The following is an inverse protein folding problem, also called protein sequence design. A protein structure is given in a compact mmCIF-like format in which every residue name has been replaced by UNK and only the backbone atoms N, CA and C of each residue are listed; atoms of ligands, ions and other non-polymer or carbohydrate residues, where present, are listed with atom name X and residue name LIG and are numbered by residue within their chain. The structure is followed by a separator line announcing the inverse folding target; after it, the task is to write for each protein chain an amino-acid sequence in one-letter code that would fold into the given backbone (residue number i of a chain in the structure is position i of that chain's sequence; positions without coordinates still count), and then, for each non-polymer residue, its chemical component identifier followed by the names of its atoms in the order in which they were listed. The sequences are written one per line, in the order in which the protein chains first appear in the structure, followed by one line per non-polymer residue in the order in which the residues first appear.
data_IF_180109163119
#
_entry.id   IF_180109163119
#
_cell.length_a   1.000
_cell.length_b   1.000
_cell.length_c   1.000
_cell.angle_alpha   90.00
_cell.angle_beta   90.00
_cell.angle_gamma   90.00
#
_symmetry.space_group_name_H-M   'P 1'
#
loop_
_entity.id
_entity.type
_entity.pdbx_description
1 polymer ?
#
# COMPACT_ATOMS: atom_id res chain seq x y z
N UNK A 1 -6.01 5.22 -3.02
CA UNK A 1 -5.38 4.82 -4.07
C UNK A 1 -3.81 5.28 -4.88
N UNK A 2 -2.85 4.56 -5.33
CA UNK A 2 -1.80 4.78 -5.86
C UNK A 2 -0.70 4.54 -6.11
N UNK A 3 0.52 4.96 -6.14
CA UNK A 3 1.48 5.21 -6.87
C UNK A 3 2.75 4.67 -6.04
N UNK A 4 3.41 3.51 -6.25
CA UNK A 4 4.71 3.85 -5.06
C UNK A 4 6.31 3.42 -6.36
N UNK A 5 7.19 4.25 -5.86
CA UNK A 5 8.46 3.98 -6.71
C UNK A 5 9.27 2.69 -6.48
N UNK A 6 8.85 1.78 -5.64
CA UNK A 6 9.94 1.15 -4.85
C UNK A 6 9.95 -0.12 -5.60
N UNK A 7 8.85 -0.85 -6.55
CA UNK A 7 8.91 -2.39 -7.16
C UNK A 7 9.29 -1.92 -8.67
N UNK A 8 9.83 -1.12 -9.02
CA UNK A 8 10.01 -0.23 -10.27
C UNK A 8 11.34 0.21 -10.00
N UNK A 9 12.15 1.02 -9.17
CA UNK A 9 13.10 2.14 -9.08
C UNK A 9 13.95 1.56 -7.84
N UNK A 10 13.41 0.99 -6.90
CA UNK A 10 14.52 0.60 -5.78
C UNK A 10 14.26 2.03 -4.87
N UNK A 11 16.08 2.46 -4.74
CA UNK A 11 16.25 3.25 -3.92
C UNK A 11 16.21 4.84 -4.71
N UNK A 12 16.64 4.60 -6.33
CA UNK A 12 16.76 5.49 -6.71
C UNK A 12 16.23 6.29 -7.65
N UNK A 13 14.48 6.31 -7.69
CA UNK A 13 13.68 7.16 -8.29
C UNK A 13 13.96 8.32 -8.80
N UNK A 14 13.53 8.86 -9.83
CA UNK A 14 14.48 10.37 -10.12
C UNK A 14 12.91 11.47 -9.75
N UNK A 15 13.12 12.75 -10.11
CA UNK A 15 12.11 13.88 -10.00
C UNK A 15 11.25 13.55 -11.54
N UNK A 16 11.85 13.17 -12.72
CA UNK A 16 11.26 13.01 -13.75
C UNK A 16 10.30 11.80 -13.94
N UNK A 17 10.86 10.80 -13.28
CA UNK A 17 10.40 9.83 -13.04
C UNK A 17 9.21 9.97 -12.31
N UNK A 18 8.78 10.05 -11.38
CA UNK A 18 7.67 10.67 -10.41
C UNK A 18 6.48 11.37 -10.92
N UNK A 19 7.56 12.55 -11.51
CA UNK A 19 6.26 13.81 -13.25
C UNK A 19 5.73 12.55 -13.81
N UNK A 20 6.41 11.54 -14.04
CA UNK A 20 5.97 11.12 -15.51
C UNK A 20 4.97 9.78 -14.95
N UNK A 21 5.18 9.37 -14.06
CA UNK A 21 4.09 8.39 -13.26
C UNK A 21 2.90 9.27 -12.99
N UNK A 22 3.16 10.92 -12.50
CA UNK A 22 2.09 11.17 -11.79
C UNK A 22 1.01 11.93 -12.72
N UNK A 23 1.99 12.48 -13.92
CA UNK A 23 0.96 12.82 -15.28
C UNK A 23 -0.28 11.52 -15.87
N UNK A 24 0.80 10.47 -15.73
CA UNK A 24 0.03 9.01 -16.31
C UNK A 24 -1.31 8.48 -15.90
N UNK A 25 -0.96 8.75 -13.83
CA UNK A 25 -1.71 8.39 -13.50
C UNK A 25 -3.07 9.69 -13.36
N UNK A 26 -2.70 10.65 -13.69
CA UNK A 26 -3.79 12.02 -14.01
C UNK A 26 -4.68 11.74 -15.16
N UNK A 27 -4.12 11.17 -16.11
CA UNK A 27 -5.00 11.14 -17.83
C UNK A 27 -5.18 9.75 -17.36
N UNK A 28 -4.89 8.82 -17.26
CA UNK A 28 -5.82 7.81 -17.02
C UNK A 28 -6.43 6.74 -16.05
N UNK A 29 -6.21 6.80 -14.68
CA UNK A 29 -6.44 6.23 -13.64
C UNK A 29 -7.16 7.10 -12.34
N UNK A 30 -6.87 8.57 -12.79
CA UNK A 30 -7.64 9.96 -11.82
C UNK A 30 -9.18 9.28 -11.46
N UNK A 31 -9.75 8.73 -12.36
CA UNK A 31 -11.29 8.28 -12.74
C UNK A 31 -11.88 7.52 -12.10
N UNK A 32 -10.44 6.58 -11.98
CA UNK A 32 -10.69 5.42 -11.53
C UNK A 32 -10.29 5.37 -9.90
N UNK A 33 -10.02 6.40 -9.67
CA UNK A 33 -9.69 6.60 -7.47
C UNK A 33 -8.23 6.49 -7.55
N UNK A 34 -7.39 6.42 -8.34
CA UNK A 34 -6.01 6.79 -8.02
C UNK A 34 -5.57 7.91 -7.71
N UNK A 35 -5.11 8.42 -6.83
CA UNK A 35 -4.94 9.92 -6.37
C UNK A 35 -3.90 10.12 -5.49
N UNK A 36 -2.96 9.01 -5.42
CA UNK A 36 -1.52 9.46 -4.17
C UNK A 36 -0.29 8.71 -5.17
N UNK A 37 0.59 9.82 -5.48
CA UNK A 37 2.20 9.54 -5.67
C UNK A 37 3.03 9.53 -4.80
N UNK A 38 3.70 8.11 -4.35
CA UNK A 38 4.55 8.24 -3.24
C UNK A 38 5.70 7.81 -3.93
N UNK A 39 6.77 8.71 -3.38
CA UNK A 39 8.03 8.94 -3.30
C UNK A 39 9.14 7.29 -2.47
N UNK A 40 9.30 6.57 -2.50
CA UNK A 40 9.68 5.39 -1.92
C UNK A 40 11.23 5.90 -1.00
N UNK A 41 11.62 4.33 -0.46
CA UNK A 41 13.16 4.54 0.41
C UNK A 41 14.28 5.48 -0.22
N UNK A 42 15.45 5.82 0.23
CA UNK A 42 16.42 6.85 0.45
C UNK A 42 16.37 7.68 -1.16
N UNK A 43 15.19 8.72 -0.79
CA UNK A 43 15.63 9.67 -1.69
C UNK A 43 16.15 10.88 -0.84
N UNK A 44 16.94 11.13 0.11
CA UNK A 44 18.00 11.57 0.62
C UNK A 44 19.61 11.22 0.17
N UNK A 45 19.16 9.95 -0.51
CA UNK A 45 20.81 9.50 -0.75
C UNK A 45 21.13 10.24 -2.07
N UNK A 46 22.43 11.09 -2.32
CA UNK A 46 22.71 10.94 -3.25
C UNK A 46 23.71 10.06 -4.20
N UNK A 47 23.90 9.03 -3.48
CA UNK A 47 24.27 8.07 -4.24
C UNK A 47 23.65 6.52 -4.37
N UNK A 48 22.55 6.80 -3.80
CA UNK A 48 21.74 5.58 -4.66
C UNK A 48 22.23 5.07 -5.56
N UNK A 49 22.12 3.45 -5.69
CA UNK A 49 22.01 2.87 -6.97
C UNK A 49 20.82 1.58 -6.24
N UNK A 50 20.67 0.90 -7.88
CA UNK A 50 20.45 -0.19 -8.13
C UNK A 50 20.45 -1.44 -7.27
N UNK A 51 19.69 -2.31 -6.58
CA UNK A 51 20.15 -3.44 -6.05
C UNK A 51 20.61 -3.37 -4.53
N UNK A 52 20.17 -2.25 -3.69
CA UNK A 52 20.40 -2.31 -2.60
C UNK A 52 20.45 -0.74 -1.88
N UNK A 53 21.41 -0.83 -0.66
CA UNK A 53 21.41 0.33 0.28
C UNK A 53 22.93 0.93 0.15
N UNK A 54 23.61 2.28 0.36
CA UNK A 54 24.82 2.10 0.77
C UNK A 54 24.94 2.19 2.23
N UNK A 55 26.42 1.56 2.33
CA UNK A 55 26.55 1.48 4.23
C UNK A 55 28.05 1.81 4.18
N UNK A 56 28.02 2.75 4.42
CA UNK A 56 28.01 3.89 5.40
C UNK A 56 27.09 5.00 4.42
N UNK A 57 25.48 5.15 5.26
CA UNK A 57 25.14 6.24 4.08
C UNK A 57 25.54 7.76 3.99
N UNK A 58 25.38 8.19 3.47
CA UNK A 58 26.02 10.18 3.25
C UNK A 58 24.35 10.48 3.04
N UNK A 59 24.04 11.05 3.40
CA UNK A 59 22.64 11.57 3.33
C UNK A 59 22.90 13.01 3.00
N UNK A 60 22.05 13.95 2.20
CA UNK A 60 21.52 15.18 1.99
C UNK A 60 21.05 15.57 3.38
N UNK A 61 21.27 15.98 4.20
CA UNK A 61 20.90 16.14 5.32
C UNK A 61 21.56 18.17 5.83
N UNK A 62 19.93 18.63 6.79
CA UNK A 62 20.07 19.74 7.07
C UNK A 62 21.46 19.85 8.11
N UNK A 63 21.08 21.17 8.71
CA UNK A 63 22.14 21.74 10.00
C UNK A 63 21.91 21.01 10.89
N UNK A 64 20.51 20.68 10.96
CA UNK A 64 19.47 19.81 12.47
C UNK A 64 19.14 18.34 12.64
N UNK A 65 20.18 17.55 11.29
CA UNK A 65 19.80 16.68 11.26
C UNK A 65 18.34 15.73 10.40
N UNK A 66 18.07 16.55 10.08
CA UNK A 66 16.81 16.37 9.08
C UNK A 66 17.30 16.30 7.57
N UNK A 67 16.48 15.00 7.18
CA UNK A 67 17.03 14.48 5.84
C UNK A 67 16.36 15.34 4.69
N UNK A 68 17.13 15.43 3.35
CA UNK A 68 16.88 16.23 2.58
C UNK A 68 16.90 15.60 1.01
N UNK A 69 15.88 15.79 0.26
CA UNK A 69 16.07 15.02 -1.03
C UNK A 69 17.65 15.44 -1.74
N UNK A 70 17.72 14.36 -2.71
CA UNK A 70 19.45 14.57 -2.66
C UNK A 70 18.87 15.03 -4.61
N UNK A 71 20.22 16.94 -4.32
CA UNK A 71 19.29 17.38 -5.52
C UNK A 71 20.00 16.97 -6.99
N UNK A 72 20.57 16.19 -6.92
CA UNK A 72 20.91 15.07 -8.56
C UNK A 72 20.39 14.39 -8.75
N UNK A 73 19.28 13.87 -8.34
CA UNK A 73 18.01 13.11 -8.26
C UNK A 73 16.48 13.76 -8.43
N UNK A 74 16.58 14.91 -7.51
CA UNK A 74 15.56 16.07 -7.13
C UNK A 74 15.89 17.26 -7.59
N UNK A 75 15.85 17.93 -8.91
CA UNK A 75 16.54 18.92 -8.91
C UNK A 75 15.89 20.17 -9.09
N UNK A 76 14.57 20.17 -8.39
CA UNK A 76 13.71 21.13 -8.06
C UNK A 76 13.95 21.32 -6.85
N UNK A 77 14.93 20.73 -6.22
CA UNK A 77 14.89 20.31 -4.70
C UNK A 77 16.09 21.69 -4.06
N UNK A 78 17.20 22.21 -4.79
CA UNK A 78 17.90 22.78 -4.86
C UNK A 78 17.15 24.56 -4.16
N UNK A 79 18.57 24.52 -3.30
CA UNK A 79 18.40 25.64 -2.90
C UNK A 79 17.12 25.88 -1.55
N UNK A 80 17.49 25.06 -1.18
CA UNK A 80 16.35 24.52 0.29
C UNK A 80 15.65 24.52 -0.32
N UNK A 81 14.82 24.67 -1.15
CA UNK A 81 13.26 24.12 -1.14
C UNK A 81 12.52 22.95 -1.26
N UNK A 82 13.57 22.04 -0.50
CA UNK A 82 13.26 20.35 -0.29
C UNK A 82 12.30 19.57 -1.38
N UNK A 83 11.28 19.26 -1.05
CA UNK A 83 9.90 18.44 -2.04
C UNK A 83 9.21 19.69 -2.38
N UNK A 84 9.15 20.66 -1.69
CA UNK A 84 7.88 21.60 -1.90
C UNK A 84 7.40 21.95 -3.58
N UNK A 85 8.27 21.75 -4.72
CA UNK A 85 8.26 22.25 -5.90
C UNK A 85 7.58 21.15 -6.62
N UNK A 86 8.53 20.33 -6.22
CA UNK A 86 7.61 18.35 -6.92
C UNK A 86 5.96 17.85 -5.92
N UNK A 87 5.93 18.57 -4.71
CA UNK A 87 4.84 18.26 -4.45
C UNK A 87 4.01 19.01 -4.81
N UNK A 88 3.95 20.55 -5.33
CA UNK A 88 3.16 21.63 -5.84
C UNK A 88 2.55 20.89 -7.44
N UNK A 89 3.82 20.72 -8.11
CA UNK A 89 3.75 19.73 -9.82
C UNK A 89 2.85 18.55 -9.46
N UNK A 90 2.75 17.78 -8.71
CA UNK A 90 1.85 17.00 -8.05
C UNK A 90 0.27 17.23 -7.62
N UNK A 91 0.38 18.35 -6.70
CA UNK A 91 -1.07 18.85 -6.41
C UNK A 91 -1.99 19.72 -7.58
N UNK A 92 -0.85 19.87 -8.57
CA UNK A 92 -1.49 20.52 -9.49
C UNK A 92 -2.12 19.68 -10.71
N UNK A 93 -2.02 18.31 -10.86
CA UNK A 93 -2.88 17.29 -11.34
C UNK A 93 -3.56 16.71 -10.48
N UNK A 94 -4.15 17.52 -9.07
CA UNK A 94 -5.34 17.38 -8.10
C UNK A 94 -4.77 15.77 -8.01
N UNK A 95 -3.85 15.24 -7.75
CA UNK A 95 -3.01 14.19 -7.23
C UNK A 95 -2.94 14.40 -5.56
N UNK A 96 -2.10 14.22 -4.53
CA UNK A 96 -1.64 13.83 -3.38
C UNK A 96 -0.15 13.64 -3.35
N UNK A 97 0.58 14.12 -2.69
CA UNK A 97 1.70 13.54 -2.75
C UNK A 97 2.49 12.89 -0.99
N UNK A 98 3.35 11.98 -1.09
CA UNK A 98 3.56 10.92 -0.58
C UNK A 98 5.35 10.79 -0.67
N UNK A 99 5.62 10.76 0.85
CA UNK A 99 7.08 10.10 0.80
C UNK A 99 7.49 8.72 1.92
N UNK A 100 8.50 8.26 1.57
CA UNK A 100 8.76 7.40 2.77
C UNK A 100 9.93 7.67 3.96
N UNK A 101 9.81 7.48 5.18
CA UNK A 101 11.12 7.60 6.02
C UNK A 101 10.71 6.58 6.61
N UNK A 102 12.11 6.28 7.42
CA UNK A 102 12.70 5.24 8.35
C UNK A 102 12.92 5.72 9.66
N UNK A 103 12.20 5.08 10.44
CA UNK A 103 12.28 5.45 11.49
C UNK A 103 13.75 5.96 12.62
N UNK A 104 13.56 7.14 13.20
CA UNK A 104 14.23 7.15 14.14
C UNK A 104 15.34 8.33 13.82
N UNK A 105 16.23 8.43 14.02
CA UNK A 105 17.52 9.97 13.78
C UNK A 105 18.70 9.22 12.95
N UNK A 106 19.07 10.13 11.60
CA UNK A 106 20.37 9.48 10.98
C UNK A 106 21.41 9.28 11.83
N UNK A 107 22.26 8.33 11.59
CA UNK A 107 23.38 7.76 12.08
C UNK A 107 24.53 8.88 12.07
N UNK A 108 24.54 9.56 10.80
CA UNK A 108 25.26 10.34 9.93
C UNK A 108 25.20 12.09 10.98
N UNK A 109 23.48 12.37 11.67
CA UNK A 109 23.53 13.22 12.63
C UNK A 109 24.01 13.32 14.55
N UNK A 110 24.01 11.71 14.57
CA UNK A 110 24.49 10.97 15.54
C UNK A 110 26.03 11.54 15.72
N UNK A 111 26.72 10.73 14.59
CA UNK A 111 28.11 11.06 14.55
C UNK A 111 28.82 12.67 14.53
N UNK A 112 28.21 13.34 13.76
CA UNK A 112 28.26 15.16 14.02
C UNK A 112 28.11 15.40 15.27
N UNK A 113 27.04 15.09 15.72
CA UNK A 113 26.50 15.75 17.03
C UNK A 113 25.63 16.67 16.48
N UNK A 114 24.96 16.96 15.91
CA UNK A 114 24.20 17.69 15.13
C UNK A 114 23.13 18.59 15.98
N UNK A 115 22.45 19.81 16.18
CA UNK A 115 21.89 20.18 17.19
C UNK A 115 20.10 19.88 16.31
N UNK A 116 19.14 19.42 17.90
CA UNK A 116 18.16 19.26 17.55
C UNK A 116 17.00 20.91 17.61
N UNK A 117 16.65 20.86 16.24
CA UNK A 117 15.90 22.11 16.11
C UNK A 117 14.80 22.58 16.74
N UNK A 118 15.01 23.97 17.35
CA UNK A 118 14.53 24.23 18.17
C UNK A 118 14.38 23.87 19.89
N UNK A 119 15.87 23.23 20.01
CA UNK A 119 16.22 23.08 21.80
C UNK A 119 17.37 22.91 21.57
N UNK A 120 17.52 22.83 22.82
CA UNK A 120 19.01 22.97 23.21
C UNK A 120 19.70 21.68 23.24
N UNK A 121 18.93 20.43 22.99
CA UNK A 121 19.64 19.50 22.54
C UNK A 121 20.64 19.19 21.37
N UNK A 122 20.91 17.65 21.40
CA UNK A 122 22.03 17.62 20.24
C UNK A 122 21.53 16.07 19.93
N UNK A 123 22.27 15.41 18.78
CA UNK A 123 21.93 14.34 18.05
C UNK A 123 22.16 12.79 18.85
N UNK A 124 23.15 13.78 20.01
CA UNK A 124 23.41 12.00 20.54
C UNK A 124 22.52 11.99 21.72
N UNK A 125 22.24 13.04 22.58
CA UNK A 125 21.75 13.49 23.22
C UNK A 125 20.17 12.57 23.50
N UNK A 126 19.37 12.30 22.33
CA UNK A 126 18.57 11.77 21.95
C UNK A 126 18.60 10.35 21.52
N UNK A 127 19.19 9.90 20.22
CA UNK A 127 19.53 8.40 19.81
C UNK A 127 19.54 7.77 20.88
N UNK A 128 19.26 6.32 20.51
CA UNK A 128 19.15 5.31 21.30
C UNK A 128 20.20 4.12 20.23
N UNK A 129 21.36 4.44 20.34
CA UNK A 129 22.88 3.88 19.94
C UNK A 129 22.59 1.90 19.96
N UNK A 130 21.60 1.82 20.76
CA UNK A 130 21.30 -0.03 21.22
C UNK A 130 20.09 -0.54 20.27
N UNK A 131 19.26 0.25 19.66
CA UNK A 131 17.89 0.47 18.59
C UNK A 131 18.58 0.84 17.68
N UNK A 132 18.49 -0.48 16.45
CA UNK A 132 18.91 -0.28 15.00
C UNK A 132 17.75 -1.14 14.42
N UNK A 133 17.71 -0.88 13.15
CA UNK A 133 17.00 -1.62 11.76
C UNK A 133 18.03 -2.47 11.59
N UNK A 134 17.44 -4.05 11.48
CA UNK A 134 18.45 -5.18 10.86
C UNK A 134 18.47 -5.60 9.48
N UNK A 135 18.08 -4.66 8.50
CA UNK A 135 17.84 -4.65 6.98
C UNK A 135 18.53 -3.12 6.30
N UNK A 136 18.37 -2.38 7.20
CA UNK A 136 18.76 -1.00 7.00
C UNK A 136 20.07 -0.38 8.24
N UNK A 137 20.96 0.56 7.87
CA UNK A 137 21.79 0.41 8.87
C UNK A 137 21.94 2.27 8.78
N UNK A 138 20.54 2.86 8.33
CA UNK A 138 20.77 4.23 7.80
C UNK A 138 20.72 5.19 9.02
N UNK A 139 19.55 4.78 10.55
CA UNK A 139 19.64 5.71 11.64
C UNK A 139 19.37 4.62 12.58
N UNK A 140 19.71 5.36 14.00
CA UNK A 140 19.30 4.67 15.26
C UNK A 140 18.00 5.21 15.77
N UNK A 141 17.20 4.65 16.48
CA UNK A 141 16.19 4.73 17.39
C UNK A 141 16.27 6.16 18.09
N UNK A 142 15.21 6.12 18.59
CA UNK A 142 14.77 7.76 19.59
C UNK A 142 14.50 6.89 20.65
N UNK A 143 15.77 8.18 21.97
CA UNK A 143 15.71 8.16 23.15
C UNK A 143 14.12 8.56 23.82
N UNK A 144 13.11 8.24 23.45
CA UNK A 144 11.80 8.75 24.06
C UNK A 144 11.49 8.47 25.22
N UNK A 145 12.45 8.67 25.97
CA UNK A 145 12.75 9.15 27.49
C UNK A 145 13.11 11.03 27.25
N UNK A 146 14.03 11.08 26.47
CA UNK A 146 14.34 12.59 26.55
C UNK A 146 13.63 13.29 25.49
N UNK A 147 13.32 14.69 26.00
CA UNK A 147 11.94 15.49 25.71
C UNK A 147 12.97 15.69 24.45
N UNK A 148 13.94 16.01 23.83
CA UNK A 148 14.36 16.15 22.68
C UNK A 148 13.71 15.00 21.46
N UNK A 149 13.61 14.08 21.92
CA UNK A 149 13.09 12.95 20.56
C UNK A 149 12.04 13.38 20.14
N UNK A 150 11.22 14.12 20.95
CA UNK A 150 9.59 14.04 20.27
C UNK A 150 9.95 15.44 19.66
N UNK A 151 10.99 16.35 20.00
CA UNK A 151 11.45 17.59 19.03
C UNK A 151 11.52 17.72 17.95
N UNK A 152 12.65 16.30 17.82
CA UNK A 152 13.02 15.91 16.45
C UNK A 152 11.89 15.36 15.21
N UNK A 153 11.21 14.53 15.77
CA UNK A 153 9.92 14.20 14.84
C UNK A 153 8.93 15.38 14.62
N UNK A 154 8.39 16.39 15.82
CA UNK A 154 8.06 17.60 15.26
C UNK A 154 8.96 18.33 14.48
N UNK A 155 9.86 18.47 14.72
CA UNK A 155 10.36 19.39 13.62
C UNK A 155 10.72 18.86 12.14
N UNK A 156 10.99 17.54 12.13
CA UNK A 156 11.11 16.45 10.84
C UNK A 156 9.63 16.68 10.32
N UNK A 157 8.16 16.21 11.05
CA UNK A 157 7.07 16.27 10.17
C UNK A 157 6.44 17.05 9.64
N UNK A 158 7.03 18.16 10.67
CA UNK A 158 6.77 20.08 10.40
C UNK A 158 7.39 20.43 8.95
N UNK A 159 8.71 19.95 8.71
CA UNK A 159 9.37 20.13 7.45
C UNK A 159 8.73 19.31 6.20
N UNK A 160 8.24 18.13 6.43
CA UNK A 160 7.38 17.79 5.47
C UNK A 160 6.17 17.77 5.30
N UNK A 161 5.47 18.41 6.24
CA UNK A 161 4.24 19.23 6.12
C UNK A 161 4.47 20.68 5.23
N UNK A 162 5.63 21.69 5.66
CA UNK A 162 6.09 22.36 4.80
C UNK A 162 6.04 22.60 3.31
N UNK A 163 6.52 21.29 3.03
CA UNK A 163 6.61 20.76 1.26
C UNK A 163 5.52 20.71 0.87
N UNK A 164 4.54 20.50 1.34
CA UNK A 164 3.09 20.17 0.96
C UNK A 164 3.15 18.47 0.99
N UNK A 165 3.58 17.65 2.12
CA UNK A 165 3.25 16.21 2.05
C UNK A 165 2.03 15.72 2.00
N UNK A 166 0.98 14.73 1.76
CA UNK A 166 0.21 14.65 2.19
C UNK A 166 0.10 12.96 2.50
N UNK A 167 1.12 11.89 2.46
CA UNK A 167 0.91 10.74 3.13
C UNK A 167 2.91 10.37 3.64
N UNK A 168 3.24 9.96 4.69
CA UNK A 168 4.54 9.35 4.91
C UNK A 168 4.07 7.20 5.16
N UNK A 169 4.64 6.88 4.50
CA UNK A 169 4.96 5.38 4.74
C UNK A 169 6.56 5.55 5.56
N UNK A 170 6.13 5.16 7.34
CA UNK A 170 7.40 4.82 8.05
C UNK A 170 7.78 3.19 8.25
N UNK A 171 8.79 2.94 7.61
CA UNK A 171 9.45 2.13 7.51
C UNK A 171 10.31 1.49 9.18
N UNK A 172 10.45 0.29 9.20
CA UNK A 172 11.41 0.07 10.50
C UNK A 172 10.22 0.75 11.93
N UNK A 173 9.02 0.20 11.76
CA UNK A 173 8.31 0.42 12.64
C UNK A 173 7.14 -1.22 13.52
N UNK A 174 6.97 -1.79 12.51
CA UNK A 174 6.07 -3.00 13.13
C UNK A 174 7.00 -4.61 12.90
N UNK A 175 8.04 -4.68 13.08
CA UNK A 175 9.08 -5.56 12.74
C UNK A 175 10.38 -5.66 13.24
N UNK A 176 10.77 -5.28 14.41
CA UNK A 176 10.03 -5.59 15.43
C UNK A 176 8.92 -4.24 16.02
N UNK A 177 7.93 -4.48 16.86
CA UNK A 177 6.84 -3.51 16.73
C UNK A 177 7.26 -1.99 17.95
N UNK A 178 7.94 -1.35 17.08
CA UNK A 178 8.17 0.04 18.09
C UNK A 178 6.82 1.11 18.65
N UNK A 179 6.21 0.49 19.21
CA UNK A 179 4.99 1.44 19.91
C UNK A 179 5.11 2.87 20.17
N UNK A 180 6.03 2.91 21.01
CA UNK A 180 7.04 4.82 21.04
C UNK A 180 7.08 5.60 19.76
N UNK A 181 7.96 5.01 18.95
CA UNK A 181 8.07 5.62 17.97
C UNK A 181 6.64 5.63 17.01
N UNK A 182 5.65 4.74 16.60
CA UNK A 182 4.48 4.38 16.17
C UNK A 182 3.77 6.20 16.87
N UNK A 183 3.66 5.97 18.01
CA UNK A 183 2.67 7.47 18.83
C UNK A 183 4.10 8.39 18.61
N UNK A 184 5.24 8.65 18.81
CA UNK A 184 5.46 9.88 18.64
C UNK A 184 5.73 10.78 17.15
N UNK A 185 5.45 9.71 15.88
CA UNK A 185 5.06 9.86 14.82
C UNK A 185 3.56 10.67 14.56
N UNK A 186 2.82 9.54 15.11
CA UNK A 186 1.43 10.56 14.94
C UNK A 186 1.30 11.30 15.65
N UNK A 187 1.63 11.43 17.01
CA UNK A 187 1.65 13.06 17.75
C UNK A 187 2.41 14.44 16.58
N UNK A 188 3.73 13.80 15.75
CA UNK A 188 4.13 14.56 15.29
C UNK A 188 3.27 15.24 14.12
N UNK A 189 2.63 14.46 13.54
CA UNK A 189 1.86 14.33 12.63
C UNK A 189 0.06 15.26 12.97
N UNK A 190 -0.29 15.13 14.36
CA UNK A 190 -1.35 15.67 14.87
C UNK A 190 -0.93 17.72 14.69
N UNK A 191 0.76 17.52 15.45
CA UNK A 191 0.80 18.83 15.75
C UNK A 191 1.74 19.75 14.53
N UNK A 192 1.80 18.90 13.22
CA UNK A 192 2.75 19.71 12.03
C UNK A 192 1.36 20.66 11.44
N UNK A 193 0.11 20.65 11.83
CA UNK A 193 -0.81 21.85 11.14
C UNK A 193 -1.80 21.41 9.82
N UNK A 194 -1.08 20.04 9.15
CA UNK A 194 -1.63 19.33 7.34
C UNK A 194 -1.89 17.76 8.14
N UNK A 195 -2.77 18.06 7.69
CA UNK A 195 -3.55 16.36 7.46
C UNK A 195 -3.08 15.71 6.34
N UNK A 196 -1.99 14.00 7.44
CA UNK A 196 -0.92 13.40 7.04
C UNK A 196 -1.57 12.05 6.76
N UNK A 197 -1.56 11.69 5.82
CA UNK A 197 -1.81 9.74 6.06
C UNK A 197 -0.56 9.18 6.32
N UNK A 198 -0.81 8.58 7.39
CA UNK A 198 0.59 7.57 8.25
C UNK A 198 0.38 6.52 7.92
N UNK A 199 1.42 5.43 7.08
CA UNK A 199 1.33 4.29 7.00
C UNK A 199 2.65 3.33 7.70
N UNK A 200 2.47 2.82 7.97
CA UNK A 200 3.38 1.94 8.82
C UNK A 200 3.63 0.49 8.03
N UNK A 201 5.41 0.12 8.31
CA UNK A 201 5.76 -0.61 7.33
C UNK A 201 7.14 -1.11 7.85
N UNK A 202 7.85 -2.29 7.79
CA UNK A 202 7.52 -3.75 7.27
C UNK A 202 6.47 -4.61 8.07
N UNK A 203 5.79 -5.40 7.73
CA UNK A 203 4.86 -6.14 8.17
C UNK A 203 5.78 -7.71 8.44
N UNK A 204 5.70 -8.59 9.20
CA UNK A 204 5.88 -9.72 9.00
C UNK A 204 5.29 -11.05 10.11
N UNK A 205 5.61 -10.57 11.52
CA UNK A 205 4.31 -11.40 12.15
C UNK A 205 3.46 -10.35 13.18
N UNK A 206 3.13 -9.38 12.57
CA UNK A 206 2.39 -8.60 13.43
C UNK A 206 0.71 -9.12 14.00
N UNK A 207 0.74 -8.80 15.01
CA UNK A 207 -0.37 -9.33 16.22
C UNK A 207 -1.19 -8.90 15.97
N UNK A 208 -2.68 -9.15 15.85
CA UNK A 208 -4.03 -8.58 15.90
C UNK A 208 -4.18 -8.11 17.30
N UNK A 209 -3.64 -8.65 18.28
CA UNK A 209 -3.14 -7.41 19.70
C UNK A 209 -2.84 -5.96 19.67
N UNK A 210 -2.31 -6.00 18.21
CA UNK A 210 -1.85 -4.24 18.69
C UNK A 210 -3.27 -3.06 17.73
N UNK A 211 -4.25 -4.13 16.87
CA UNK A 211 -4.99 -3.65 16.57
C UNK A 211 -5.88 -2.16 17.20
N UNK A 212 -5.97 -2.24 17.90
CA UNK A 212 -6.59 -0.78 18.94
C UNK A 212 -5.44 0.45 19.10
N UNK A 213 -4.09 -0.30 19.28
CA UNK A 213 -3.17 1.16 19.18
C UNK A 213 -2.92 1.26 17.87
N UNK A 214 -2.54 -0.11 16.68
CA UNK A 214 -2.56 0.64 14.92
C UNK A 214 -3.91 1.60 15.17
N UNK A 215 -4.78 1.70 15.69
CA UNK A 215 -6.31 1.94 15.12
C UNK A 215 -6.24 3.64 15.87
N UNK A 216 -5.59 3.80 16.70
CA UNK A 216 -5.48 5.28 17.48
C UNK A 216 -3.85 5.82 17.04
N UNK A 217 -3.19 5.28 16.19
CA UNK A 217 -1.59 6.04 15.83
C UNK A 217 -1.44 6.34 14.60
N UNK A 218 -1.68 4.95 13.57
CA UNK A 218 -2.15 5.09 11.88
C UNK A 218 -3.30 5.06 11.36
N UNK A 219 -3.10 5.20 9.80
CA UNK A 219 -4.40 5.27 8.37
C UNK A 219 -4.09 3.54 7.98
N UNK A 220 -2.60 3.00 7.98
CA UNK A 220 -2.82 1.97 7.73
C UNK A 220 -1.12 1.32 8.09
N UNK A 221 -1.07 -0.08 7.93
CA UNK A 221 -0.05 -1.12 8.40
C UNK A 221 0.40 -2.41 7.76
N UNK A 222 1.28 -2.62 7.30
CA UNK A 222 1.76 -3.68 6.69
C UNK A 222 1.45 -5.16 6.95
N UNK A 223 0.51 -6.33 6.59
CA UNK A 223 0.42 -7.22 7.84
C UNK A 223 1.39 -8.64 7.19
N UNK A 224 2.30 -8.44 5.83
CA UNK A 224 2.71 -9.06 5.57
C UNK A 224 4.57 -8.48 5.46
N UNK A 225 6.08 -9.18 5.33
CA UNK A 225 6.56 -8.80 4.13
C UNK A 225 6.48 -8.19 2.90
N UNK A 226 7.69 -7.64 2.18
CA UNK A 226 7.75 -7.12 1.01
C UNK A 226 6.78 -8.63 0.06
N UNK A 227 5.41 -7.90 -0.75
CA UNK A 227 5.59 -8.61 -1.59
C UNK A 227 5.87 -8.15 -2.99
N UNK A 228 5.87 -9.39 -3.52
CA UNK A 228 6.78 -9.71 -4.66
C UNK A 228 5.83 -10.49 -6.10
N UNK A 229 6.23 -10.22 -7.27
CA UNK A 229 5.54 -11.03 -8.71
C UNK A 229 5.14 -12.59 -8.03
N UNK A 230 5.27 -12.97 -7.35
CA UNK A 230 4.94 -14.37 -7.22
C UNK A 230 3.83 -14.96 -7.02
N UNK A 231 3.12 -16.43 -7.29
CA UNK A 231 2.13 -16.63 -6.74
C UNK A 231 2.06 -16.99 -5.42
N UNK A 232 2.88 -17.40 -4.80
CA UNK A 232 3.51 -17.97 -3.45
C UNK A 232 3.03 -17.02 -2.01
N UNK A 233 3.74 -15.54 -2.97
CA UNK A 233 3.05 -14.43 -1.95
C UNK A 233 1.94 -13.77 -2.04
N UNK A 234 1.17 -13.78 -3.57
CA UNK A 234 -0.46 -13.76 -2.99
C UNK A 234 -1.09 -14.66 -2.75
N UNK A 235 -0.99 -15.62 -2.95
CA UNK A 235 -0.95 -16.77 -1.70
C UNK A 235 -1.23 -16.74 -0.32
N UNK A 236 -0.18 -16.30 -0.18
CA UNK A 236 -0.11 -16.20 1.28
C UNK A 236 -0.82 -14.84 1.80
N UNK A 237 -1.50 -13.76 1.27
CA UNK A 237 -2.28 -13.13 1.32
C UNK A 237 -3.68 -13.57 1.76
N UNK A 238 -4.26 -14.66 1.32
CA UNK A 238 -5.72 -14.91 1.56
C UNK A 238 -6.07 -15.43 2.56
N UNK A 239 -4.82 -15.74 3.68
CA UNK A 239 -4.76 -16.50 4.86
C UNK A 239 -4.27 -15.22 5.97
N UNK A 240 -3.85 -14.03 5.40
CA UNK A 240 -3.46 -12.55 6.12
C UNK A 240 -4.43 -11.61 6.21
N UNK A 241 -5.43 -11.98 4.97
CA UNK A 241 -6.40 -10.74 5.07
C UNK A 241 -7.48 -11.53 5.39
N UNK A 242 -7.44 -12.53 5.55
CA UNK A 242 -8.98 -13.13 6.15
C UNK A 242 -9.13 -12.75 7.48
N UNK A 243 -7.27 -12.82 8.42
CA UNK A 243 -7.25 -12.80 9.69
C UNK A 243 -7.08 -11.22 10.26
N UNK A 244 -7.23 -10.50 8.90
CA UNK A 244 -7.32 -8.83 9.24
C UNK A 244 -8.93 -8.38 8.90
N UNK A 245 -9.52 -8.89 7.96
CA UNK A 245 -10.36 -8.44 7.29
C UNK A 245 -11.72 -7.98 8.82
N UNK A 246 -11.48 -8.75 10.09
CA UNK A 246 -12.73 -8.05 10.98
C UNK A 246 -12.26 -6.48 11.42
N UNK A 247 -11.08 -6.30 11.02
CA UNK A 247 -10.63 -5.10 11.34
C UNK A 247 -10.21 -3.95 10.61
N UNK A 248 -10.89 -4.30 9.46
CA UNK A 248 -10.83 -3.41 8.69
C UNK A 248 -11.93 -1.97 8.99
N UNK A 249 -11.99 -0.53 8.94
CA UNK A 249 -13.03 0.22 9.17
C UNK A 249 -12.34 1.87 8.62
N UNK A 250 -13.20 2.48 8.31
CA UNK A 250 -12.82 3.57 7.84
C UNK A 250 -12.16 4.89 8.23
N UNK A 251 -10.93 4.64 7.34
CA UNK A 251 -9.44 5.26 8.10
C UNK A 251 -8.49 4.42 8.64
N UNK A 252 -8.52 2.96 8.44
CA UNK A 252 -7.91 2.49 9.34
C UNK A 252 -7.75 1.26 8.76
N UNK A 253 -6.58 0.89 7.93
CA UNK A 253 -6.58 -0.42 7.06
C UNK A 253 -5.12 -1.30 7.40
N UNK A 254 -5.92 -2.55 7.47
CA UNK A 254 -4.47 -3.52 7.28
C UNK A 254 -3.86 -3.47 5.52
N UNK A 255 -2.82 -3.45 5.56
CA UNK A 255 -2.18 -3.38 4.11
C UNK A 255 -1.35 -4.42 4.09
N UNK A 256 -2.02 -5.25 2.81
CA UNK A 256 -1.12 -6.63 2.19
C UNK A 256 -0.21 -6.38 1.36
N UNK A 257 0.22 -4.94 1.01
CA UNK A 257 1.76 -4.31 0.43
C UNK A 257 1.56 -4.19 -0.74
N UNK A 258 2.01 -3.39 -1.32
CA UNK A 258 2.00 -2.83 -2.95
C UNK A 258 1.85 -3.71 -4.16
N UNK A 259 1.00 -3.59 -4.98
CA UNK A 259 0.85 -4.39 -6.24
C UNK A 259 2.06 -4.25 -7.58
N UNK A 260 2.59 -5.25 -7.13
CA UNK A 260 3.91 -5.77 -8.09
C UNK A 260 3.75 -5.88 -9.68
N UNK A 261 2.82 -4.80 -10.28
CA UNK A 261 2.44 -5.24 -11.65
C UNK A 261 2.34 -3.94 -12.38
N UNK A 262 2.56 -4.31 -13.69
CA UNK A 262 3.13 -3.38 -15.32
C UNK A 262 4.72 -3.57 -15.00
N UNK A 263 5.19 -3.04 -15.47
CA UNK A 263 6.96 -2.93 -15.81
C UNK A 263 7.56 -2.57 -14.63
N UNK A 264 7.95 -3.56 -13.58
CA UNK A 264 8.57 -3.27 -12.24
C UNK A 264 10.08 -4.03 -12.52
N UNK A 265 11.15 -3.94 -11.82
CA UNK A 265 12.90 -4.09 -11.55
C UNK A 265 13.40 -3.43 -12.32
N UNK A 266 13.18 -2.18 -12.97
CA UNK A 266 13.84 -1.62 -14.32
C UNK A 266 15.29 -1.05 -13.05
N UNK A 267 15.02 -0.56 -12.00
CA UNK A 267 16.48 -0.05 -11.08
C UNK A 267 16.24 -0.61 -9.30
N UNK A 268 14.92 -1.64 -9.38
CA UNK A 268 14.29 -2.04 -7.92
C UNK A 268 15.30 -3.21 -6.77
N UNK A 269 15.22 -2.93 -6.00
CA UNK A 269 15.96 -4.03 -4.74
C UNK A 269 16.02 -5.37 -5.18
N UNK A 270 15.13 -5.51 -6.46
CA UNK A 270 14.93 -7.01 -6.52
C UNK A 270 14.56 -7.47 -7.61
N UNK A 271 15.49 -7.90 -8.76
CA UNK A 271 15.24 -8.84 -9.85
C UNK A 271 15.33 -7.88 -10.57
N UNK A 272 15.82 -8.32 -12.65
CA UNK A 272 15.81 -7.56 -13.38
C UNK A 272 14.58 -6.60 -13.60
N UNK A 273 14.75 -5.81 -14.90
CA UNK A 273 13.63 -5.17 -15.82
C UNK A 273 12.83 -6.11 -16.43
N UNK A 274 11.35 -5.83 -15.89
CA UNK A 274 10.20 -7.42 -16.34
C UNK A 274 9.12 -6.76 -16.25
N UNK A 275 8.11 -7.09 -16.88
CA UNK A 275 6.72 -6.55 -16.73
C UNK A 275 6.31 -8.14 -15.64
N UNK A 276 5.32 -8.08 -14.85
CA UNK A 276 4.80 -8.42 -13.83
C UNK A 276 4.71 -10.04 -14.28
N UNK A 277 5.42 -10.96 -13.53
CA UNK A 277 5.31 -12.19 -13.62
C UNK A 277 4.05 -13.10 -12.95
N UNK A 278 3.14 -12.32 -12.62
CA UNK A 278 2.10 -12.74 -12.28
C UNK A 278 1.48 -12.95 -13.78
N UNK A 279 0.75 -14.24 -13.78
CA UNK A 279 -0.63 -14.17 -15.19
C UNK A 279 -1.59 -13.18 -14.79
N UNK A 280 -2.37 -13.36 -16.21
CA UNK A 280 -3.23 -12.30 -16.39
C UNK A 280 -4.16 -12.36 -15.15
N UNK A 281 -4.50 -14.01 -15.21
CA UNK A 281 -5.63 -14.57 -13.55
C UNK A 281 -5.50 -14.48 -12.32
N UNK A 282 -3.75 -14.16 -11.98
CA UNK A 282 -3.30 -14.44 -10.67
C UNK A 282 -3.29 -12.75 -11.09
N UNK A 283 -3.46 -11.70 -11.50
CA UNK A 283 -3.12 -10.32 -11.89
C UNK A 283 -4.84 -9.75 -11.07
N UNK A 284 -5.60 -10.67 -12.05
CA UNK A 284 -7.18 -10.26 -11.65
C UNK A 284 -7.09 -10.92 -10.11
N UNK A 285 -7.00 -12.19 -9.41
CA UNK A 285 -6.91 -12.38 -8.26
C UNK A 285 -6.20 -11.69 -7.11
N UNK A 286 -5.20 -10.95 -7.33
CA UNK A 286 -4.35 -9.86 -6.79
C UNK A 286 -5.26 -8.79 -5.90
N UNK A 287 -5.65 -8.56 -7.28
CA UNK A 287 -6.77 -6.90 -7.29
C UNK A 287 -8.04 -7.25 -6.45
N UNK A 288 -8.33 -8.24 -7.31
CA UNK A 288 -10.01 -8.57 -6.23
C UNK A 288 -9.68 -9.27 -5.06
N UNK A 289 -8.68 -9.75 -4.42
CA UNK A 289 -8.09 -9.75 -2.94
C UNK A 289 -8.09 -8.93 -2.15
N UNK A 290 -7.50 -7.97 -2.61
CA UNK A 290 -7.25 -6.73 -2.20
C UNK A 290 -8.04 -5.96 -1.75
N UNK A 291 -9.27 -5.79 -2.80
CA UNK A 291 -10.83 -5.30 -3.12
C UNK A 291 -11.42 -5.08 -2.10
N UNK A 292 -11.73 -6.90 -1.50
CA UNK A 292 -12.34 -7.71 -0.82
C UNK A 292 -12.12 -7.55 0.53
N UNK A 293 -10.21 -7.97 0.37
CA UNK A 293 -9.97 -7.56 2.10
C UNK A 293 -10.29 -6.19 2.30
N UNK A 294 -10.19 -4.76 1.32
CA UNK A 294 -10.10 -4.10 1.70
C UNK A 294 -8.77 -3.42 1.91
N UNK A 295 -7.57 -3.77 1.43
CA UNK A 295 -6.42 -3.43 1.39
C UNK A 295 -6.19 -2.27 0.47
N UNK A 296 -5.08 -1.36 1.23
CA UNK A 296 -4.87 -0.25 0.62
C UNK A 296 -4.44 -0.85 -0.98
N UNK A 297 -4.30 0.46 -2.54
CA UNK A 297 -3.59 -0.33 -3.69
C UNK A 297 -3.02 0.73 -3.67
N UNK A 298 -1.48 -0.03 -4.01
CA UNK A 298 -0.65 1.21 -4.41
C UNK A 298 -0.11 0.53 -5.38
N UNK A 299 0.10 0.96 -6.65
CA UNK A 299 0.88 0.32 -7.59
C UNK A 299 2.26 0.51 -7.82
N UNK A 300 3.22 -0.53 -8.02
CA UNK A 300 4.78 -0.43 -8.09
C UNK A 300 5.32 -0.57 -9.60
N UNK A 301 4.55 -0.67 -10.73
CA UNK A 301 5.33 -0.72 -11.49
C UNK A 301 5.21 0.91 -12.38
N UNK A 302 6.28 0.82 -13.18
CA UNK A 302 6.45 2.05 -13.92
C UNK A 302 5.45 2.11 -14.64
N UNK A 303 4.43 2.89 -14.27
CA UNK A 303 2.73 3.20 -15.14
C UNK A 303 3.01 3.83 -16.72
N UNK A 304 4.42 4.31 -17.04
CA UNK A 304 4.69 4.79 -18.91
C UNK A 304 4.91 3.91 -19.57
N UNK A 305 5.79 3.11 -18.49
CA UNK A 305 6.22 1.92 -19.54
C UNK A 305 5.45 0.47 -19.51
N UNK A 306 3.97 0.41 -18.65
CA UNK A 306 3.45 -0.66 -18.16
C UNK A 306 2.85 -1.09 -19.97
N UNK A 307 2.59 -2.55 -19.19
CA UNK A 307 1.64 -2.87 -20.43
C UNK A 307 0.04 -2.59 -20.82
N UNK A 308 -0.56 -1.84 -21.82
CA UNK A 308 -1.99 -1.37 -21.53
C UNK A 308 -3.18 -2.21 -21.09
N UNK A 309 -3.06 -3.61 -21.14
CA UNK A 309 -3.68 -4.66 -20.47
C UNK A 309 -3.61 -4.16 -18.66
N UNK A 310 -2.27 -4.32 -18.24
CA UNK A 310 -2.33 -3.83 -16.58
C UNK A 310 -3.20 -2.26 -16.80
N UNK A 311 -3.21 -1.38 -17.24
CA UNK A 311 -3.26 -0.31 -17.34
C UNK A 311 -5.13 -0.51 -17.02
N UNK A 312 -5.65 -1.18 -18.15
CA UNK A 312 -7.09 -1.44 -18.04
C UNK A 312 -7.26 -2.08 -16.98
N UNK A 313 -6.91 -2.98 -16.59
CA UNK A 313 -6.89 -3.87 -15.29
C UNK A 313 -6.96 -2.91 -13.97
N UNK A 314 -6.29 -1.85 -14.16
CA UNK A 314 -6.42 -1.19 -12.27
C UNK A 314 -6.76 -0.09 -13.21
N UNK A 315 -7.76 0.81 -14.30
CA UNK A 315 -8.63 1.40 -14.53
C UNK A 315 -10.22 0.84 -14.18
N UNK A 316 -10.40 -0.06 -13.64
CA UNK A 316 -11.09 -1.14 -13.25
C UNK A 316 -12.28 -0.01 -12.32
N UNK A 317 -13.27 0.42 -12.74
CA UNK A 317 -14.03 1.38 -11.87
C UNK A 317 -14.92 0.51 -10.63
N UNK A 318 -14.55 -0.97 -10.67
CA UNK A 318 -15.27 -1.64 -9.75
C UNK A 318 -14.38 -1.44 -8.41
N UNK A 319 -13.00 -1.54 -8.81
CA UNK A 319 -11.91 -1.48 -7.76
C UNK A 319 -12.32 -0.40 -6.68
N UNK A 320 -12.27 0.83 -7.14
CA UNK A 320 -12.30 2.16 -6.29
C UNK A 320 -13.91 2.18 -5.71
N UNK A 321 -14.85 1.55 -6.43
CA UNK A 321 -16.05 0.94 -6.01
C UNK A 321 -16.30 0.37 -4.70
N UNK A 322 -16.06 -0.64 -5.32
CA UNK A 322 -16.18 -1.90 -4.28
C UNK A 322 -15.59 -1.37 -2.84
N UNK A 323 -14.25 -0.81 -3.14
CA UNK A 323 -13.23 -0.52 -1.38
C UNK A 323 -13.88 0.67 -1.00
N UNK A 324 -14.73 1.56 -1.64
CA UNK A 324 -15.64 2.51 -1.25
C UNK A 324 -16.53 2.48 -0.60
N UNK A 325 -17.23 1.39 -0.72
CA UNK A 325 -19.03 0.68 -0.50
C UNK A 325 -18.77 -0.59 0.61
N UNK A 326 -17.63 -1.75 0.39
CA UNK A 326 -17.86 -2.83 1.56
C UNK A 326 -17.60 -2.19 2.55
N UNK A 327 -18.44 -3.23 3.29
CA UNK A 327 -18.27 -3.25 4.94
C UNK A 327 -18.68 -4.86 5.06
N UNK A 328 -18.14 -4.96 6.03
CA UNK A 328 -18.73 -6.79 6.67
C UNK A 328 -17.50 -7.30 5.97
N UNK A 329 -16.38 -6.98 4.88
CA UNK A 329 -16.10 -7.85 4.61
C UNK A 329 -15.61 -9.54 4.79
N UNK A 330 -15.57 -10.64 4.39
CA UNK A 330 -14.58 -11.29 5.14
C UNK A 330 -15.03 -13.00 4.30
N UNK A 331 -14.15 -13.93 4.44
CA UNK A 331 -13.96 -14.87 4.06
C UNK A 331 -14.46 -16.34 4.69
N UNK A 332 -15.76 -16.72 3.91
CA UNK A 332 -16.65 -17.32 4.24
C UNK A 332 -16.64 -18.74 4.05
N UNK A 333 -15.71 -19.01 3.23
CA UNK A 333 -15.66 -20.43 3.12
C UNK A 333 -14.48 -20.94 2.32
N UNK A 334 -13.59 -22.07 2.95
CA UNK A 334 -12.50 -22.40 2.64
C UNK A 334 -12.26 -23.69 2.49
N UNK A 335 -12.58 -24.35 0.96
CA UNK A 335 -12.40 -25.66 0.74
C UNK A 335 -11.08 -26.39 0.15
N UNK A 336 -10.19 -26.94 0.86
CA UNK A 336 -9.07 -27.39 0.13
C UNK A 336 -9.74 -28.70 -0.45
N UNK A 337 -8.73 -28.92 -1.98
CA UNK A 337 -8.77 -30.06 -2.49
C UNK A 337 -7.16 -30.75 -3.03
N UNK A 338 -7.54 -30.96 -3.93
CA UNK A 338 -6.38 -32.04 -4.06
C UNK A 338 -5.54 -31.18 -4.80
N UNK A 339 -5.92 -30.56 -5.51
CA UNK A 339 -5.51 -29.44 -6.86
C UNK A 339 -5.35 -28.14 -5.91
N UNK A 340 -5.24 -27.70 -5.22
CA UNK A 340 -5.94 -26.37 -4.74
C UNK A 340 -7.02 -26.04 -3.48
N UNK A 341 -7.01 -24.86 -3.34
CA UNK A 341 -8.53 -24.49 -2.00
C UNK A 341 -9.45 -23.56 -3.14
N UNK A 342 -10.41 -24.07 -3.22
CA UNK A 342 -11.95 -23.02 -3.35
C UNK A 342 -11.75 -21.98 -2.22
N UNK A 343 -11.70 -20.94 -2.75
CA UNK A 343 -11.84 -19.96 -1.61
C UNK A 343 -13.45 -18.93 -1.93
N UNK A 344 -14.10 -18.33 -0.71
CA UNK A 344 -15.40 -17.55 -1.20
C UNK A 344 -15.00 -16.38 -0.20
N UNK A 345 -14.96 -15.62 -0.84
CA UNK A 345 -14.91 -13.85 0.16
C UNK A 345 -16.46 -13.13 -0.31
N UNK A 346 -17.14 -12.81 0.39
CA UNK A 346 -18.07 -11.97 0.59
C UNK A 346 -17.77 -10.72 1.22
N UNK A 347 -18.85 -9.46 0.94
CA UNK A 347 -18.57 -8.15 0.85
C UNK A 347 -20.05 -7.85 1.47
N UNK A 348 -20.77 -6.17 1.70
CA UNK A 348 -22.06 -5.83 2.15
C UNK A 348 -21.72 -4.48 1.46
N UNK A 349 -22.42 -4.24 0.57
CA UNK A 349 -22.82 -2.52 0.52
C UNK A 349 -23.44 -1.90 1.54
N UNK A 350 -22.69 -0.68 1.36
CA UNK A 350 -23.07 0.02 2.75
C UNK A 350 -24.31 1.16 2.47
N UNK A 351 -23.92 1.21 1.02
CA UNK A 351 -25.17 2.00 0.27
C UNK A 351 -26.82 1.07 -0.36
N UNK A 352 -26.29 0.01 -0.64
CA UNK A 352 -27.96 -0.92 -1.34
C UNK A 352 -27.67 -2.30 -0.11
N UNK A 353 -28.94 -2.59 -0.66
CA UNK A 353 -29.26 -3.99 0.05
C UNK A 353 -28.53 -5.24 -0.78
N UNK A 354 -27.29 -4.86 -1.90
CA UNK A 354 -26.42 -5.31 -2.37
C UNK A 354 -25.05 -6.26 -1.78
N UNK A 355 -24.90 -7.69 -2.23
CA UNK A 355 -23.94 -8.36 -1.47
C UNK A 355 -22.62 -8.44 -3.01
N UNK A 356 -21.32 -7.70 -2.34
CA UNK A 356 -20.23 -8.34 -3.36
C UNK A 356 -19.55 -9.78 -3.16
N UNK A 357 -19.43 -10.48 -3.74
CA UNK A 357 -19.05 -12.16 -3.67
C UNK A 357 -17.66 -12.12 -4.50
N UNK A 358 -16.69 -13.01 -4.28
CA UNK A 358 -15.49 -13.43 -5.05
C UNK A 358 -15.07 -14.62 -4.48
N UNK A 359 -15.48 -15.85 -6.01
CA UNK A 359 -14.80 -17.15 -5.90
C UNK A 359 -13.64 -16.89 -6.53
N UNK A 360 -12.26 -17.72 -5.78
CA UNK A 360 -11.25 -17.86 -6.24
C UNK A 360 -10.68 -19.45 -5.71
N UNK A 361 -10.10 -19.72 -6.75
CA UNK A 361 -9.79 -20.94 -7.10
C UNK A 361 -7.93 -20.97 -7.38
N UNK A 362 -7.18 -21.60 -5.77
CA UNK A 362 -5.82 -21.54 -6.08
C UNK A 362 -5.38 -23.11 -7.25
N UNK A 363 -5.87 -23.33 -7.56
CA UNK A 363 -5.00 -24.82 -8.24
C UNK A 363 -4.94 -24.11 -9.59
N UNK A 364 -4.25 -25.49 -10.15
CA UNK A 364 -3.03 -25.38 -11.35
C UNK A 364 -4.13 -25.81 -12.80
N UNK A 365 -5.81 -26.03 -12.64
CA UNK A 365 -6.55 -26.59 -13.54
C UNK A 365 -7.29 -25.65 -13.37
N UNK A 366 -8.38 -25.05 -14.53
CA UNK A 366 -9.76 -24.59 -14.18
C UNK A 366 -10.98 -25.15 -13.33
N UNK A 367 -11.98 -24.74 -12.87
CA UNK A 367 -12.76 -25.71 -11.65
C UNK A 367 -14.36 -24.59 -12.12
N UNK A 368 -15.23 -25.29 -12.06
CA UNK A 368 -16.65 -25.55 -12.09
C UNK A 368 -17.04 -25.14 -10.41
N UNK A 369 -17.38 -24.35 -9.67
CA UNK A 369 -18.24 -24.08 -8.34
C UNK A 369 -19.20 -23.44 -8.44
N UNK A 370 -20.01 -23.74 -7.61
CA UNK A 370 -21.38 -23.74 -7.30
C UNK A 370 -21.14 -23.00 -5.68
N UNK A 371 -22.19 -21.58 -5.95
CA UNK A 371 -22.72 -21.60 -4.34
C UNK A 371 -23.83 -20.87 -4.19
N UNK A 372 -24.00 -21.52 -3.30
CA UNK A 372 -25.95 -21.19 -2.54
C UNK A 372 -25.82 -19.55 -2.73
N UNK A 373 -27.27 -18.73 -3.25
CA UNK A 373 -27.63 -17.49 -2.58
C UNK A 373 -27.42 -17.32 -1.30
N UNK A 374 -27.91 -18.11 -0.68
CA UNK A 374 -28.46 -18.24 1.00
C UNK A 374 -26.92 -18.09 1.79
N UNK A 375 -25.97 -18.82 1.47
CA UNK A 375 -24.58 -18.53 1.53
C UNK A 375 -23.69 -17.27 1.60
N UNK A 376 -24.38 -16.86 0.51
CA UNK A 376 -24.09 -15.11 -0.02
C UNK A 376 -25.13 -13.79 1.04
N UNK A 377 -25.91 -14.06 0.76
CA UNK A 377 -26.82 -12.87 1.15
C UNK A 377 -27.35 -13.48 2.96
N UNK A 378 -27.38 -14.82 3.78
CA UNK A 378 -27.87 -15.03 4.80
C UNK A 378 -29.58 -15.34 4.53
N UNK A 379 -30.11 -14.81 2.96
CA UNK A 379 -31.52 -14.84 3.02
C UNK A 379 -31.93 -16.25 2.22
N UNK A 380 -32.64 -17.37 3.19
CA UNK A 380 -33.04 -18.83 2.21
C UNK A 380 -34.34 -17.82 1.10
N UNK A 381 -34.68 -17.01 1.07
CA UNK A 381 -35.62 -16.13 -0.06
C UNK A 381 -35.08 -17.01 -1.67
N UNK A 382 -36.36 -17.28 -2.22
CA UNK A 382 -36.09 -18.04 -3.76
C UNK A 382 -35.51 -16.93 -4.67
N UNK A 383 -34.06 -17.61 -5.51
CA UNK A 383 -33.26 -17.18 -6.47
C UNK A 383 -34.17 -15.98 -7.46
N UNK A 384 -35.55 -16.19 -7.69
CA UNK A 384 -35.87 -14.84 -8.44
C UNK A 384 -36.03 -13.47 -7.80
N UNK A 385 -35.59 -13.46 -6.65
CA UNK A 385 -35.77 -12.13 -5.61
C UNK A 385 -33.93 -11.57 -5.96
N UNK A 386 -33.49 -12.05 -6.53
CA UNK A 386 -31.63 -11.59 -6.75
C UNK A 386 -31.11 -11.50 -8.28
N UNK A 387 -30.42 -10.85 -8.22
CA UNK A 387 -29.83 -10.70 -9.92
C UNK A 387 -28.30 -10.67 -9.77
N UNK A 388 -27.77 -11.01 -10.20
CA UNK A 388 -26.12 -11.06 -10.48
C UNK A 388 -25.58 -10.49 -11.59
N UNK A 389 -24.14 -9.90 -11.34
CA UNK A 389 -23.68 -9.24 -12.24
C UNK A 389 -21.77 -9.00 -12.17
N UNK A 390 -21.00 -9.57 -13.12
CA UNK A 390 -19.95 -9.61 -12.89
C UNK A 390 -19.55 -8.27 -13.00
N UNK A 391 -18.09 -8.27 -12.16
CA UNK A 391 -17.26 -7.21 -12.28
C UNK A 391 -16.32 -6.80 -12.84
N UNK A 392 -15.66 -7.11 -14.33
CA UNK A 392 -15.33 -7.12 -14.98
C UNK A 392 -14.80 -5.64 -15.53
N UNK A 393 -13.38 -5.57 -15.72
CA UNK A 393 -12.53 -4.14 -16.06
C UNK A 393 -13.50 -3.44 -17.44
N UNK A 394 -14.11 -4.70 -18.25
CA UNK A 394 -14.79 -3.57 -19.73
C UNK A 394 -16.28 -2.91 -19.07
N UNK A 395 -16.57 -2.97 -17.93
CA UNK A 395 -17.94 -2.29 -17.67
C UNK A 395 -19.20 -2.52 -18.07
N UNK A 396 -19.10 -3.10 -19.02
CA UNK A 396 -20.37 -3.30 -20.04
C UNK A 396 -20.33 -4.38 -20.17
N UNK A 397 -19.70 -5.44 -20.62
CA UNK A 397 -20.09 -7.05 -20.96
C UNK A 397 -20.98 -7.40 -19.77
N UNK A 398 -22.47 -7.75 -20.43
CA UNK A 398 -22.69 -9.08 -19.55
C UNK A 398 -22.56 -10.07 -20.12
N UNK A 399 -20.79 -10.14 -19.61
CA UNK A 399 -20.20 -11.99 -20.06
C UNK A 399 -21.53 -12.75 -19.36
N UNK A 400 -22.48 -13.15 -19.77
CA UNK A 400 -23.04 -14.51 -19.33
C UNK A 400 -22.95 -15.97 -18.87
N UNK A 401 -21.91 -15.41 -18.67
CA UNK A 401 -20.86 -16.58 -17.80
C UNK A 401 -21.57 -16.82 -15.87
N UNK A 402 -22.08 -15.87 -15.43
CA UNK A 402 -22.38 -16.62 -14.08
C UNK A 402 -24.01 -16.70 -14.66
N UNK A 403 -24.23 -17.90 -14.95
CA UNK A 403 -25.78 -18.53 -14.63
C UNK A 403 -26.25 -18.56 -13.26
N UNK A 404 -27.03 -17.59 -12.70
CA UNK A 404 -28.12 -17.84 -11.55
C UNK A 404 -28.96 -19.00 -11.25
N UNK A 405 -28.47 -20.13 -11.23
CA UNK A 405 -29.03 -21.62 -11.53
C UNK A 405 -29.14 -22.36 -10.81
N UNK A 406 -30.56 -22.06 -10.18
CA UNK A 406 -30.84 -23.38 -9.32
C UNK A 406 -30.81 -22.67 -8.19
N UNK A 407 -30.66 -21.04 -7.69
CA UNK A 407 -30.45 -20.42 -6.49
C UNK A 407 -29.28 -20.05 -6.05
N UNK A 408 -28.09 -21.03 -7.02
CA UNK A 408 -26.69 -20.91 -7.00
C UNK A 408 -26.14 -20.03 -7.74
N UNK A 409 -24.78 -19.04 -7.31
CA UNK A 409 -24.09 -18.32 -8.07
C UNK A 409 -22.74 -19.49 -8.94
N UNK A 410 -22.83 -19.51 -9.53
CA UNK A 410 -22.06 -20.95 -10.53
C UNK A 410 -20.94 -20.02 -11.77
N UNK A 411 -19.37 -20.25 -11.32
CA UNK A 411 -18.65 -19.47 -12.52
C UNK A 411 -17.82 -20.62 -12.94
N UNK A 412 -17.05 -21.10 -13.90
CA UNK A 412 -16.01 -21.47 -14.39
C UNK A 412 -14.62 -20.78 -14.24
N UNK A 413 -13.93 -20.93 -13.04
CA UNK A 413 -12.84 -20.15 -12.23
C UNK A 413 -11.66 -20.46 -12.95
N UNK A 414 -10.68 -19.91 -13.49
CA UNK A 414 -9.60 -20.51 -14.00
C UNK A 414 -8.64 -20.90 -12.94
N UNK A 415 -7.23 -21.24 -13.61
CA UNK A 415 -6.10 -21.98 -12.48
C UNK A 415 -5.45 -20.12 -11.61
N UNK A 416 -5.57 -20.58 -10.44
CA UNK A 416 -5.40 -19.29 -10.05
C UNK A 416 -6.18 -18.37 -9.80
N UNK A 417 -7.32 -18.43 -10.62
CA UNK A 417 -8.11 -17.31 -10.87
C UNK A 417 -9.71 -16.47 -9.66
N UNK A 418 -9.90 -15.67 -10.60
CA UNK A 418 -11.33 -15.13 -9.54
C UNK A 418 -12.20 -14.99 -10.61
N UNK A 419 -13.52 -15.18 -10.09
CA UNK A 419 -14.43 -14.37 -10.95
C UNK A 419 -15.45 -13.94 -9.42
N UNK A 420 -15.73 -12.48 -9.62
CA UNK A 420 -16.73 -11.95 -8.87
C UNK A 420 -17.51 -10.83 -9.22
N UNK A 421 -18.81 -10.60 -8.34
CA UNK A 421 -20.02 -10.57 -8.37
C UNK A 421 -20.19 -9.58 -7.67
N UNK A 422 -21.17 -8.81 -8.12
CA UNK A 422 -22.44 -8.08 -7.33
C UNK A 422 -23.72 -8.49 -7.07
N UNK A 423 -24.43 -9.17 -6.29
CA UNK A 423 -25.48 -10.10 -5.57
C UNK A 423 -26.74 -9.09 -5.48
N UNK A 424 -27.44 -8.62 -5.87
CA UNK A 424 -28.51 -7.51 -6.16
C UNK A 424 -30.07 -7.90 -5.96
N UNK A 425 -30.79 -7.53 -4.78
CA UNK A 425 -32.18 -8.37 -4.88
C UNK A 425 -32.88 -7.12 -6.17
N UNK A 426 -33.42 -8.19 -7.18
CA UNK A 426 -34.45 -7.63 -8.17
C UNK A 426 -35.71 -6.96 -8.36
#
# INVERSE_FOLDING_TARGET
MGWNSWDSYGTTVTEDEVLANARFLHDHLLDAGWDTIVVDIAWFDPFAHAHGYNDPLRPSMDAWGRLLPAPNRFPSSAGGKGFAPLADAVHALSLKFGVHVMRGIPRAAVEQDLPVFGTEFTARQIANTGDTCVWNHDNYGLDHEHPGAQAFYDGFVAQLASWGVDFIKADDMLSPYHDAEIEAYARAIERCGRPIVLSLSPGTHLSTRHVEHLRQNAQMWRISDDLWDRWDDVHAQFARLARWAPFQRSGRWADADMLPLGRIGIRAERGEPRDSRLTDDEQQTLLTLWVMGRSPLMVGGDLPSSDPRTIELLANPWLARVLADARDSAEIIREPQDDGEFIVWTARSAQTPSHYVALFWTGADAVTRAVPLSAITGDPSPSNRWSVRELSAGGNSAHEDAQLTSGEVRADIPSHGVRWFAVTPA
#
